data_IF_306360617851
#
_entry.id   IF_306360617851
#
_cell.length_a   1.000
_cell.length_b   1.000
_cell.length_c   1.000
_cell.angle_alpha   90.00
_cell.angle_beta   90.00
_cell.angle_gamma   90.00
#
_symmetry.space_group_name_H-M   'P 1'
#
loop_
_entity.id
_entity.type
_entity.pdbx_description
1 polymer ?
#
# COMPACT_ATOMS: atom_id res chain seq x y z
N UNK A 1 -59.26 1.99 -29.81
CA UNK A 1 -60.34 0.96 -28.96
C UNK A 1 -59.51 0.00 -27.96
N UNK A 2 -59.70 0.15 -26.55
CA UNK A 2 -60.66 0.48 -25.50
C UNK A 2 -60.12 0.98 -24.66
N UNK A 3 -60.30 1.89 -23.43
CA UNK A 3 -60.42 1.99 -22.30
C UNK A 3 -59.41 1.67 -20.86
N UNK A 4 -58.76 2.28 -20.51
CA UNK A 4 -58.91 2.84 -19.21
C UNK A 4 -59.39 1.77 -18.39
N UNK A 5 -58.41 2.12 -16.90
CA UNK A 5 -58.94 1.83 -15.83
C UNK A 5 -57.62 2.57 -14.74
N UNK A 6 -57.97 3.83 -14.05
CA UNK A 6 -57.36 4.43 -12.98
C UNK A 6 -58.12 3.46 -11.54
N UNK A 7 -56.63 3.17 -11.04
CA UNK A 7 -57.52 3.07 -9.25
C UNK A 7 -56.20 3.51 -8.29
N UNK A 8 -56.64 5.13 -7.65
CA UNK A 8 -56.50 5.67 -6.14
C UNK A 8 -56.94 4.63 -4.93
N UNK A 9 -55.78 4.26 -4.38
CA UNK A 9 -55.98 3.85 -3.10
C UNK A 9 -54.98 4.61 -2.44
N UNK A 10 -55.43 5.96 -1.19
CA UNK A 10 -55.88 5.66 -0.27
C UNK A 10 -54.94 5.79 0.79
N UNK A 11 -54.87 7.08 1.55
CA UNK A 11 -53.76 6.60 2.59
C UNK A 11 -54.15 6.62 4.02
N UNK A 12 -53.60 5.78 4.87
CA UNK A 12 -54.00 5.76 6.12
C UNK A 12 -53.38 6.33 6.73
N UNK A 13 -54.29 7.42 7.65
CA UNK A 13 -53.35 7.68 8.75
C UNK A 13 -53.67 7.07 10.00
N UNK A 14 -52.75 6.42 10.73
CA UNK A 14 -52.45 5.30 11.80
C UNK A 14 -51.76 5.84 12.95
N UNK A 15 -51.91 6.74 13.91
CA UNK A 15 -50.76 7.27 14.43
C UNK A 15 -50.73 6.04 15.40
N UNK A 16 -50.15 5.02 15.68
CA UNK A 16 -49.49 4.24 16.89
C UNK A 16 -48.47 4.92 17.65
N UNK A 17 -48.48 5.81 18.53
CA UNK A 17 -47.24 5.68 19.53
C UNK A 17 -47.07 4.75 20.42
N UNK A 18 -45.49 4.12 19.89
CA UNK A 18 -44.69 3.37 20.54
C UNK A 18 -43.47 3.91 20.78
N UNK A 19 -43.12 3.62 21.71
CA UNK A 19 -41.36 4.19 22.35
C UNK A 19 -40.57 3.20 21.51
N UNK A 20 -40.84 3.02 20.44
CA UNK A 20 -39.43 2.08 20.13
C UNK A 20 -38.27 3.41 19.92
N UNK A 21 -37.24 2.80 20.80
CA UNK A 21 -36.33 3.06 21.19
C UNK A 21 -35.51 3.11 19.72
N UNK A 22 -35.47 3.33 18.83
CA UNK A 22 -34.37 3.30 17.70
C UNK A 22 -33.33 3.35 17.58
N UNK A 23 -32.83 1.89 17.99
CA UNK A 23 -31.28 2.02 18.01
C UNK A 23 -30.38 1.65 16.52
N UNK A 24 -30.40 2.83 16.02
CA UNK A 24 -29.89 3.27 14.66
C UNK A 24 -28.17 3.09 15.32
N UNK A 25 -28.70 1.69 13.78
CA UNK A 25 -26.63 0.76 13.89
C UNK A 25 -26.01 2.18 13.65
N UNK A 26 -24.77 2.80 15.14
CA UNK A 26 -24.18 3.43 14.19
C UNK A 26 -22.87 2.65 14.00
N UNK A 27 -23.25 3.02 12.49
CA UNK A 27 -22.43 2.15 11.71
C UNK A 27 -21.29 2.80 11.44
N UNK A 28 -20.07 1.95 13.08
CA UNK A 28 -18.77 2.38 12.84
C UNK A 28 -18.17 1.70 12.20
N UNK A 29 -17.50 2.25 10.81
CA UNK A 29 -16.58 2.34 10.53
C UNK A 29 -15.45 2.62 10.64
N UNK A 30 -14.84 0.93 10.80
CA UNK A 30 -13.26 0.79 10.76
C UNK A 30 -12.63 1.21 10.42
N UNK A 31 -11.49 2.12 10.82
CA UNK A 31 -10.95 2.75 9.85
C UNK A 31 -9.49 1.77 9.79
N UNK A 32 -9.94 1.96 7.98
CA UNK A 32 -8.84 0.71 7.70
C UNK A 32 -7.61 0.99 7.38
N UNK A 33 -6.63 0.60 7.75
CA UNK A 33 -5.16 0.89 7.58
C UNK A 33 -4.75 1.95 6.46
N UNK A 34 -3.76 2.61 6.83
CA UNK A 34 -2.91 3.62 5.62
C UNK A 34 -3.18 2.69 4.46
N UNK A 35 -3.40 3.25 3.17
CA UNK A 35 -3.05 2.99 2.09
C UNK A 35 -1.96 3.26 1.31
N UNK A 36 -1.04 3.01 0.85
CA UNK A 36 -0.19 4.24 -0.31
C UNK A 36 -0.16 3.00 -1.58
N UNK A 37 0.14 3.93 -2.82
CA UNK A 37 0.59 3.64 -4.18
C UNK A 37 1.46 4.32 -4.43
N UNK A 38 2.24 4.16 -5.41
CA UNK A 38 3.37 3.97 -6.37
C UNK A 38 3.28 4.10 -7.64
N UNK A 39 2.96 4.55 -9.09
CA UNK A 39 3.08 3.91 -10.03
C UNK A 39 4.93 3.63 -10.50
N UNK A 40 5.19 4.06 -10.52
CA UNK A 40 7.15 3.68 -10.05
C UNK A 40 7.89 4.50 -9.84
N UNK A 41 8.90 4.04 -9.65
CA UNK A 41 10.46 4.12 -8.83
C UNK A 41 11.63 2.77 -8.72
N UNK A 42 12.51 3.50 -9.06
CA UNK A 42 13.93 2.65 -9.15
C UNK A 42 14.96 3.04 -8.32
N UNK A 43 15.62 1.85 -7.82
CA UNK A 43 16.91 2.14 -6.97
C UNK A 43 17.78 1.55 -7.25
N UNK A 44 18.93 1.79 -7.06
CA UNK A 44 20.59 1.35 -7.53
C UNK A 44 21.50 2.59 -7.89
N UNK A 45 21.85 2.27 -9.14
CA UNK A 45 23.53 3.71 -9.66
C UNK A 45 21.91 4.31 -10.57
N UNK A 46 20.95 4.19 -10.78
CA UNK A 46 20.22 5.29 -11.99
C UNK A 46 18.82 4.69 -10.35
N UNK A 47 18.62 6.13 -9.59
CA UNK A 47 17.79 5.96 -9.12
C UNK A 47 16.31 7.23 -9.99
N UNK A 48 15.17 6.82 -10.02
CA UNK A 48 13.65 7.32 -10.38
C UNK A 48 13.02 7.14 -8.95
N UNK A 49 13.23 9.03 -8.40
CA UNK A 49 11.67 9.12 -7.24
C UNK A 49 10.50 8.18 -7.19
N UNK A 50 9.87 7.94 -6.20
CA UNK A 50 8.48 7.30 -6.27
C UNK A 50 7.65 8.32 -7.21
N UNK A 51 7.10 8.01 -8.61
CA UNK A 51 6.68 8.70 -9.40
C UNK A 51 5.18 8.40 -10.17
N UNK A 52 3.83 9.24 -9.83
CA UNK A 52 3.80 9.52 -8.84
C UNK A 52 3.43 8.53 -7.39
N UNK A 53 3.54 9.06 -6.16
CA UNK A 53 3.48 8.62 -5.20
C UNK A 53 2.51 9.01 -4.55
N UNK A 54 0.95 8.31 -3.50
CA UNK A 54 0.17 8.63 -2.56
C UNK A 54 0.39 7.67 -1.41
N UNK A 55 -0.21 8.31 -0.35
CA UNK A 55 -0.53 7.93 1.15
C UNK A 55 -1.51 8.47 1.37
N UNK A 56 -2.36 7.73 2.01
CA UNK A 56 -3.63 8.34 2.60
C UNK A 56 -4.41 7.42 3.72
N UNK A 57 -4.94 7.64 4.74
CA UNK A 57 -5.67 7.05 5.29
C UNK A 57 -7.28 7.56 5.61
N UNK A 58 -7.06 8.35 4.79
CA UNK A 58 -8.87 9.07 4.40
C UNK A 58 -9.80 7.92 4.16
N UNK A 59 -11.06 8.17 4.36
CA UNK A 59 -12.24 7.53 3.60
C UNK A 59 -12.36 7.78 1.99
N UNK A 60 -11.59 8.83 1.42
CA UNK A 60 -11.96 9.85 0.32
C UNK A 60 -10.94 9.16 -0.46
N UNK A 61 -10.70 8.73 -1.56
CA UNK A 61 -9.54 8.51 -2.72
C UNK A 61 -8.89 9.47 -2.96
N UNK A 62 -7.49 10.05 -2.51
CA UNK A 62 -6.29 10.65 -2.82
C UNK A 62 -5.90 10.20 -4.08
N UNK A 63 -5.39 10.70 -4.94
CA UNK A 63 -5.26 10.62 -6.32
C UNK A 63 -3.91 11.54 -6.91
N UNK A 64 -3.20 11.06 -7.18
CA UNK A 64 -1.89 12.03 -8.68
C UNK A 64 -1.68 11.13 -9.66
N UNK A 65 -1.60 12.14 -10.36
CA UNK A 65 -1.48 11.33 -12.11
C UNK A 65 -0.24 12.32 -12.88
N UNK A 66 1.01 11.67 -13.27
CA UNK A 66 1.42 11.99 -14.55
C UNK A 66 1.48 11.70 -15.92
N UNK A 67 1.46 12.16 -16.61
CA UNK A 67 1.20 12.37 -17.98
C UNK A 67 2.19 11.71 -18.55
N UNK A 68 3.31 11.60 -18.44
CA UNK A 68 4.52 11.27 -19.48
C UNK A 68 5.75 11.26 -18.06
N UNK A 69 6.39 10.03 -17.78
CA UNK A 69 7.53 10.14 -17.32
C UNK A 69 8.94 11.04 -18.00
N UNK A 70 9.43 11.84 -17.42
CA UNK A 70 10.37 12.20 -17.93
C UNK A 70 11.98 12.00 -17.96
N UNK A 71 12.85 11.85 -18.91
CA UNK A 71 13.40 11.38 -19.76
C UNK A 71 14.31 10.89 -18.66
N UNK A 72 14.85 9.75 -18.67
CA UNK A 72 15.89 9.56 -17.55
C UNK A 72 16.91 8.28 -18.14
N UNK A 73 18.33 8.19 -17.50
CA UNK A 73 18.93 7.60 -17.64
C UNK A 73 19.12 5.91 -17.64
N UNK A 74 17.82 5.14 -17.06
CA UNK A 74 17.16 3.84 -17.46
C UNK A 74 16.47 3.60 -19.05
N UNK A 75 16.44 4.35 -19.73
CA UNK A 75 15.77 4.68 -21.25
C UNK A 75 14.19 4.14 -20.84
N UNK A 76 13.56 4.65 -19.16
CA UNK A 76 12.10 4.05 -19.42
C UNK A 76 11.20 5.13 -19.87
N UNK A 77 10.62 4.72 -20.90
CA UNK A 77 8.91 5.39 -21.58
C UNK A 77 7.90 5.07 -20.53
N UNK A 78 7.18 5.76 -19.96
CA UNK A 78 5.37 5.47 -19.71
C UNK A 78 5.23 6.58 -19.84
N UNK A 79 3.89 6.15 -19.54
CA UNK A 79 2.38 7.29 -20.16
C UNK A 79 1.10 6.54 -18.97
N UNK A 80 0.77 8.00 -18.77
CA UNK A 80 -0.01 8.13 -17.81
C UNK A 80 -0.09 6.84 -16.74
N UNK A 81 0.60 7.72 -16.13
CA UNK A 81 0.94 7.30 -14.53
C UNK A 81 -0.31 7.85 -13.62
N UNK A 82 -0.83 6.95 -12.99
CA UNK A 82 -1.84 6.88 -12.18
C UNK A 82 -1.74 6.51 -10.13
N UNK A 83 -1.16 6.93 -9.46
CA UNK A 83 -1.85 6.60 -7.87
C UNK A 83 -2.59 6.79 -7.34
N UNK A 84 -3.42 6.12 -6.56
CA UNK A 84 -4.58 6.28 -5.55
C UNK A 84 -4.42 5.52 -4.48
N UNK A 85 -4.93 6.08 -3.47
CA UNK A 85 -4.57 5.04 -1.99
C UNK A 85 -5.91 6.15 -1.17
N UNK A 86 -6.31 5.13 -0.32
CA UNK A 86 -7.16 5.39 0.70
C UNK A 86 -6.96 4.39 1.84
N UNK A 87 -8.09 4.69 2.97
CA UNK A 87 -8.14 3.78 3.97
C UNK A 87 -8.42 2.13 3.91
N UNK A 88 -7.57 1.50 3.95
CA UNK A 88 -7.76 -0.01 3.29
C UNK A 88 -6.88 -0.58 2.32
N UNK A 89 -7.34 0.87 1.24
CA UNK A 89 -6.83 0.57 -0.38
C UNK A 89 -5.76 1.94 -0.73
N UNK A 90 -5.50 0.83 -1.98
CA UNK A 90 -4.33 1.10 -2.85
C UNK A 90 -4.13 0.87 -4.51
N UNK A 91 -4.15 1.58 -5.48
CA UNK A 91 -4.43 1.59 -6.99
C UNK A 91 -3.35 2.28 -7.50
N UNK A 92 -2.34 1.65 -8.51
CA UNK A 92 -1.37 1.86 -9.04
C UNK A 92 -1.63 1.34 -10.80
N UNK A 93 -1.51 2.34 -12.00
CA UNK A 93 -1.12 2.14 -12.95
C UNK A 93 -0.30 2.49 -13.61
N UNK A 94 0.35 2.42 -14.49
CA UNK A 94 1.01 2.63 -16.16
C UNK A 94 0.76 2.23 -17.35
N UNK A 95 0.58 3.07 -18.26
CA UNK A 95 0.27 2.78 -19.85
C UNK A 95 1.49 2.83 -20.17
N UNK A 96 1.69 2.20 -21.51
CA UNK A 96 2.83 2.20 -22.88
C UNK A 96 3.74 1.92 -22.05
N UNK A 97 4.57 1.24 -20.89
CA UNK A 97 5.65 1.14 -20.17
C UNK A 97 6.46 0.57 -21.17
N UNK A 98 7.84 1.31 -21.22
CA UNK A 98 8.64 0.46 -21.82
C UNK A 98 10.06 0.78 -21.18
N UNK A 99 10.86 -0.37 -21.48
CA UNK A 99 12.40 -0.50 -20.90
C UNK A 99 13.34 -0.82 -21.53
N UNK A 100 13.45 0.08 -22.42
CA UNK A 100 14.14 -0.46 -23.93
C UNK A 100 15.33 -1.31 -23.50
N UNK A 101 16.59 -0.90 -22.69
CA UNK A 101 17.43 -1.61 -21.86
C UNK A 101 17.18 -2.75 -21.70
N UNK A 102 16.23 -2.97 -20.93
CA UNK A 102 16.03 -4.32 -20.49
C UNK A 102 15.21 -5.15 -21.34
N UNK A 103 15.01 -4.71 -22.55
CA UNK A 103 14.26 -5.23 -23.43
C UNK A 103 12.45 -5.92 -22.44
N UNK A 104 12.52 -4.71 -22.20
CA UNK A 104 11.12 -5.06 -21.21
C UNK A 104 9.73 -4.19 -21.82
N UNK A 105 8.69 -4.61 -22.15
CA UNK A 105 7.43 -3.32 -22.81
C UNK A 105 6.14 -3.74 -22.11
N UNK A 106 5.09 -3.10 -21.83
CA UNK A 106 3.43 -3.60 -21.41
C UNK A 106 2.86 -2.35 -21.67
N UNK A 107 1.55 -2.72 -22.40
CA UNK A 107 0.81 -1.48 -22.96
C UNK A 107 -0.19 -1.08 -21.64
N UNK A 108 -0.07 -1.66 -20.55
CA UNK A 108 -0.98 -1.40 -18.87
C UNK A 108 -0.01 -2.66 -18.21
N UNK A 109 0.22 -1.53 -16.85
CA UNK A 109 0.34 -2.48 -15.56
C UNK A 109 -0.98 -1.73 -14.47
N UNK A 110 -1.29 -2.43 -14.06
CA UNK A 110 -1.87 -2.38 -12.87
C UNK A 110 -2.05 -3.02 -11.88
N UNK A 111 -1.64 -2.28 -10.80
CA UNK A 111 -1.98 -3.30 -9.13
C UNK A 111 -2.87 -2.99 -8.12
N UNK A 112 -3.53 -3.25 -7.56
CA UNK A 112 -4.74 -2.80 -6.78
C UNK A 112 -4.50 -3.85 -5.63
N UNK A 113 -4.37 -3.12 -3.84
CA UNK A 113 -4.61 -3.59 -3.07
C UNK A 113 -5.85 -3.75 -2.05
N UNK A 114 -6.57 -4.46 -1.96
CA UNK A 114 -7.94 -3.71 -0.90
C UNK A 114 -8.18 -4.84 0.44
N UNK A 115 -8.08 -4.44 1.55
CA UNK A 115 -8.37 -4.85 3.06
C UNK A 115 -7.00 -6.26 3.32
N UNK A 116 -5.95 -5.98 2.70
CA UNK A 116 -4.96 -7.02 2.67
C UNK A 116 -4.64 -7.84 1.70
N UNK A 117 -5.68 -8.52 0.46
CA UNK A 117 -5.57 -9.17 -0.46
C UNK A 117 -5.45 -7.95 -1.84
N UNK A 118 -4.88 -8.64 -2.63
CA UNK A 118 -4.35 -7.41 -3.71
C UNK A 118 -4.03 -8.78 -4.74
N UNK A 119 -3.85 -8.09 -6.64
CA UNK A 119 -4.24 -8.21 -7.83
C UNK A 119 -3.01 -7.50 -8.30
N UNK A 120 -2.43 -8.21 -9.67
CA UNK A 120 -1.75 -7.08 -10.06
C UNK A 120 -2.22 -7.70 -11.88
N UNK A 121 -2.36 -6.93 -12.85
CA UNK A 121 -2.80 -6.97 -13.77
C UNK A 121 -1.86 -6.26 -14.94
N UNK A 122 -1.48 -7.34 -16.21
CA UNK A 122 -0.30 -6.89 -17.27
C UNK A 122 -1.65 -6.99 -18.13
N UNK A 123 -0.90 -6.02 -19.39
CA UNK A 123 -1.56 -6.26 -20.87
C UNK A 123 -0.27 -6.10 -21.83
N UNK A 124 -0.53 -7.28 -22.76
CA UNK A 124 0.64 -7.09 -24.10
C UNK A 124 2.14 -6.89 -23.32
N UNK A 125 2.38 -7.32 -22.42
CA UNK A 125 3.68 -7.58 -22.09
C UNK A 125 4.93 -8.65 -22.35
N UNK A 126 5.71 -7.75 -22.45
CA UNK A 126 7.06 -8.59 -23.35
C UNK A 126 8.12 -8.34 -22.47
N UNK A 127 9.28 -9.67 -22.20
CA UNK A 127 10.23 -9.45 -21.35
C UNK A 127 11.57 -10.12 -22.41
N UNK A 128 12.38 -9.33 -22.92
CA UNK A 128 13.86 -9.94 -24.20
C UNK A 128 12.61 -11.11 -25.15
N UNK A 129 11.71 -10.22 -25.56
CA UNK A 129 10.92 -10.85 -26.67
C UNK A 129 9.62 -11.44 -26.76
N UNK A 130 9.68 -12.43 -25.44
CA UNK A 130 8.97 -13.04 -24.61
C UNK A 130 7.75 -12.82 -24.29
N UNK A 131 6.60 -13.29 -24.90
CA UNK A 131 5.28 -12.67 -24.43
C UNK A 131 4.77 -13.42 -22.91
N UNK A 132 4.39 -12.73 -22.04
CA UNK A 132 4.36 -12.79 -20.81
C UNK A 132 2.62 -13.49 -20.23
N UNK A 133 2.25 -14.28 -19.11
CA UNK A 133 1.05 -14.54 -19.16
C UNK A 133 0.62 -13.70 -18.15
N UNK A 134 -0.74 -13.20 -18.47
CA UNK A 134 -1.33 -12.23 -17.91
C UNK A 134 -1.73 -12.65 -16.54
N UNK A 135 -2.09 -13.90 -16.32
CA UNK A 135 -2.54 -14.41 -14.84
C UNK A 135 -1.39 -15.31 -14.40
N UNK A 136 -0.11 -14.65 -14.53
CA UNK A 136 0.89 -14.72 -13.13
C UNK A 136 0.42 -15.32 -11.61
N UNK A 137 1.00 -16.44 -11.39
CA UNK A 137 0.50 -16.49 -9.49
C UNK A 137 1.87 -15.59 -9.07
N UNK A 138 0.94 -15.31 -7.36
CA UNK A 138 2.04 -14.45 -6.78
C UNK A 138 3.25 -14.66 -6.90
N UNK A 139 4.43 -13.99 -7.08
CA UNK A 139 5.25 -14.07 -6.57
C UNK A 139 6.32 -14.49 -7.83
N UNK A 140 6.17 -14.74 -8.83
CA UNK A 140 6.44 -15.25 -9.81
C UNK A 140 7.93 -14.68 -10.66
N UNK A 141 8.80 -15.60 -10.94
CA UNK A 141 9.87 -15.09 -11.19
C UNK A 141 10.67 -15.59 -12.62
N UNK A 142 11.13 -14.94 -13.14
CA UNK A 142 11.77 -15.25 -14.41
C UNK A 142 13.22 -15.08 -14.96
N UNK A 143 14.25 -14.84 -15.45
CA UNK A 143 15.24 -14.86 -15.45
C UNK A 143 15.42 -14.70 -17.05
N UNK A 144 16.27 -13.82 -17.88
CA UNK A 144 16.91 -13.68 -19.23
C UNK A 144 17.72 -13.05 -19.08
N UNK A 145 18.84 -13.20 -19.78
CA UNK A 145 20.29 -12.65 -20.24
C UNK A 145 20.03 -11.22 -21.37
N UNK A 146 20.37 -10.32 -20.61
CA UNK A 146 19.90 -8.83 -21.37
C UNK A 146 21.85 -8.62 -22.05
N UNK A 147 20.90 -8.19 -23.27
CA UNK A 147 22.60 -7.73 -24.24
C UNK A 147 23.40 -6.15 -23.28
N UNK A 148 24.50 -6.41 -22.62
CA UNK A 148 25.18 -5.54 -22.41
C UNK A 148 24.66 -5.18 -20.74
N UNK A 149 23.82 -5.56 -20.07
CA UNK A 149 23.30 -5.80 -18.50
C UNK A 149 23.70 -7.16 -17.96
N UNK A 150 23.85 -8.23 -18.69
CA UNK A 150 23.97 -9.45 -18.25
C UNK A 150 22.35 -10.58 -17.47
N UNK A 151 22.42 -11.03 -16.59
CA UNK A 151 21.35 -12.05 -16.26
C UNK A 151 20.40 -10.62 -15.36
N UNK A 152 19.14 -10.40 -16.29
CA UNK A 152 17.90 -9.95 -15.09
C UNK A 152 16.71 -10.33 -14.45
N UNK A 153 16.26 -10.05 -13.78
CA UNK A 153 15.06 -10.91 -13.13
C UNK A 153 13.88 -10.14 -12.89
N UNK A 154 12.73 -10.58 -13.77
CA UNK A 154 11.93 -9.86 -13.52
C UNK A 154 10.59 -11.14 -12.79
N UNK A 155 10.23 -10.18 -11.81
CA UNK A 155 9.34 -11.13 -10.92
C UNK A 155 7.77 -9.97 -10.98
N UNK A 156 6.72 -10.59 -11.30
CA UNK A 156 5.41 -10.67 -11.34
C UNK A 156 4.58 -10.72 -10.17
N UNK A 157 3.63 -9.70 -10.19
CA UNK A 157 2.78 -9.68 -8.72
C UNK A 157 3.59 -9.89 -7.46
N UNK A 158 4.78 -9.27 -7.12
CA UNK A 158 5.43 -9.50 -6.06
C UNK A 158 4.44 -9.22 -4.91
N UNK A 159 4.19 -10.27 -3.82
CA UNK A 159 3.65 -10.11 -2.83
C UNK A 159 4.24 -10.08 -1.71
N UNK A 160 4.77 -9.12 -1.04
CA UNK A 160 5.13 -9.09 0.23
C UNK A 160 4.26 -8.60 1.79
N UNK A 161 3.89 -9.26 2.58
CA UNK A 161 3.53 -9.24 4.21
C UNK A 161 4.31 -8.36 4.76
N UNK A 162 4.44 -7.63 5.67
CA UNK A 162 4.92 -6.68 6.62
C UNK A 162 4.59 -7.81 8.10
N UNK A 163 5.43 -7.32 9.04
CA UNK A 163 4.74 -7.44 10.32
C UNK A 163 3.89 -7.39 10.62
N UNK A 164 3.58 -6.13 10.91
CA UNK A 164 2.24 -5.58 11.37
C UNK A 164 0.93 -6.47 10.28
N UNK A 165 0.80 -6.90 9.36
CA UNK A 165 0.17 -7.46 8.79
C UNK A 165 -0.70 -7.06 7.16
N UNK A 166 0.28 -5.53 7.06
CA UNK A 166 -0.15 -4.82 6.15
C UNK A 166 0.62 -5.47 4.58
N UNK A 167 -0.02 -5.84 3.13
CA UNK A 167 0.06 -6.33 2.13
C UNK A 167 0.78 -5.19 1.15
N UNK A 168 2.37 -5.14 0.83
CA UNK A 168 2.52 -4.64 -0.30
C UNK A 168 2.73 -5.43 -1.64
N UNK A 169 2.25 -4.92 -2.30
CA UNK A 169 2.11 -5.86 -4.07
C UNK A 169 3.10 -4.82 -4.87
N UNK A 170 3.96 -5.23 -5.71
CA UNK A 170 4.47 -4.85 -7.19
C UNK A 170 3.84 -5.23 -7.80
N UNK A 171 3.13 -4.88 -9.17
CA UNK A 171 2.99 -5.68 -10.20
C UNK A 171 4.40 -6.17 -11.29
N UNK A 172 5.08 -5.39 -10.96
CA UNK A 172 6.58 -5.88 -11.68
C UNK A 172 7.52 -5.24 -11.12
N UNK A 173 8.28 -5.95 -10.74
CA UNK A 173 9.58 -5.94 -9.93
C UNK A 173 10.74 -6.00 -10.72
N UNK A 174 11.81 -5.10 -11.91
CA UNK A 174 12.61 -5.85 -12.15
C UNK A 174 14.22 -5.69 -11.69
N UNK A 175 15.16 -6.44 -11.53
CA UNK A 175 16.32 -6.82 -10.77
C UNK A 175 17.50 -6.62 -12.07
N UNK A 176 18.11 -6.19 -12.04
CA UNK A 176 19.07 -6.22 -13.44
C UNK A 176 20.80 -6.01 -12.94
N UNK A 177 21.65 -6.64 -13.34
CA UNK A 177 23.40 -5.53 -12.96
C UNK A 177 23.63 -4.86 -13.67
N UNK A 178 23.75 -2.89 -13.23
CA UNK A 178 24.22 -1.80 -13.72
C UNK A 178 25.78 -1.97 -13.29
N UNK A 179 26.52 -1.61 -13.93
CA UNK A 179 28.28 -1.62 -13.56
C UNK A 179 28.98 -2.25 -12.15
N UNK A 180 28.30 -3.46 -12.05
CA UNK A 180 28.66 -4.52 -10.81
C UNK A 180 27.67 -4.22 -9.60
N UNK A 181 26.56 -3.11 -9.92
CA UNK A 181 25.59 -3.04 -8.73
C UNK A 181 24.21 -3.49 -9.11
N UNK A 182 23.76 -3.78 -8.29
CA UNK A 182 22.09 -4.25 -8.64
C UNK A 182 21.26 -3.11 -8.61
N UNK A 183 20.31 -3.00 -10.08
CA UNK A 183 19.47 -2.18 -9.67
C UNK A 183 18.03 -2.69 -9.86
N UNK A 184 17.00 -1.84 -9.49
CA UNK A 184 15.39 -2.32 -8.87
C UNK A 184 15.15 -0.98 -9.11
N UNK A 185 13.88 -1.93 -10.60
CA UNK A 185 12.76 -1.48 -10.83
C UNK A 185 11.63 -1.64 -10.72
N UNK A 186 10.98 -0.94 -9.79
CA UNK A 186 9.19 -1.09 -9.33
C UNK A 186 8.17 -0.28 -10.01
N UNK A 187 7.04 -1.10 -10.42
CA UNK A 187 5.85 -0.58 -11.51
C UNK A 187 5.07 -1.11 -10.66
N UNK A 188 4.13 -0.28 -10.19
CA UNK A 188 2.51 -0.42 -9.84
C UNK A 188 2.58 -0.99 -8.69
N UNK A 189 3.62 -0.04 -7.73
CA UNK A 189 3.38 -0.97 -6.29
C UNK A 189 2.62 -0.30 -5.20
N UNK A 190 1.79 -0.99 -4.94
CA UNK A 190 0.60 -0.57 -3.69
C UNK A 190 1.11 -1.07 -2.36
N UNK A 191 0.52 -0.51 -1.29
CA UNK A 191 0.52 -0.77 0.43
C UNK A 191 -1.12 -0.95 0.40
N UNK A 192 -1.79 -1.81 1.18
CA UNK A 192 -2.85 -1.89 2.04
C UNK A 192 -2.93 -2.75 3.33
N UNK A 193 -3.49 -2.57 4.28
CA UNK A 193 -3.58 -2.76 5.18
C UNK A 193 -5.02 -3.78 5.79
N UNK A 194 -4.82 -4.58 6.21
CA UNK A 194 -6.51 -4.91 6.88
C UNK A 194 -6.99 -4.23 7.53
N UNK A 195 -7.93 -3.92 6.76
CA UNK A 195 -9.42 -3.45 7.56
C UNK A 195 -9.25 -4.05 8.93
N UNK A 196 -8.86 -3.48 10.36
CA UNK A 196 -8.94 -4.20 11.56
C UNK A 196 -10.74 -4.79 11.55
N UNK A 197 -10.68 -6.08 12.13
CA UNK A 197 -12.22 -6.52 12.47
C UNK A 197 -13.00 -5.75 13.04
N UNK A 198 -14.15 -5.25 13.24
CA UNK A 198 -14.98 -4.33 14.07
C UNK A 198 -14.47 -5.01 15.29
N UNK A 199 -14.38 -4.21 16.44
CA UNK A 199 -13.50 -5.12 17.29
C UNK A 199 -14.60 -5.82 18.40
N UNK A 200 -13.71 -6.91 18.73
CA UNK A 200 -14.21 -7.23 19.97
C UNK A 200 -13.98 -5.84 20.56
N UNK A 201 -14.90 -6.14 21.66
CA UNK A 201 -15.02 -4.70 22.68
C UNK A 201 -14.13 -4.93 23.00
N UNK A 202 -13.22 -3.58 22.84
CA UNK A 202 -11.92 -3.10 24.10
C UNK A 202 -12.54 -2.88 25.24
N UNK A 203 -11.98 -4.11 26.18
CA UNK A 203 -12.49 -3.97 27.92
C UNK A 203 -13.20 -2.65 28.32
N UNK A 204 -14.09 -2.39 28.96
CA UNK A 204 -14.91 -1.08 28.59
C UNK A 204 -13.54 -0.61 29.74
N UNK A 205 -13.83 1.02 29.57
CA UNK A 205 -12.81 1.79 30.19
C UNK A 205 -12.97 1.32 31.85
N UNK A 206 -11.77 0.43 32.68
CA UNK A 206 -11.85 0.43 33.74
C UNK A 206 -12.66 1.81 34.81
N UNK A 207 -13.60 0.97 35.22
CA UNK A 207 -14.51 2.16 36.23
C UNK A 207 -13.42 3.30 36.84
N UNK A 208 -13.58 4.40 37.22
CA UNK A 208 -12.51 4.95 38.29
C UNK A 208 -12.72 4.84 39.36
N UNK A 209 -11.38 4.17 39.76
CA UNK A 209 -11.07 3.47 40.93
C UNK A 209 -11.40 4.30 42.03
N UNK A 210 -12.34 4.47 43.30
CA UNK A 210 -12.44 5.13 44.26
C UNK A 210 -11.41 5.56 44.71
N UNK A 211 -11.48 6.41 45.45
CA UNK A 211 -10.12 7.15 46.49
C UNK A 211 -9.13 6.12 47.53
N UNK A 212 -8.46 5.37 47.25
CA UNK A 212 -7.54 4.69 47.99
C UNK A 212 -7.17 5.29 48.79
N UNK A 213 -7.05 5.14 50.20
CA UNK A 213 -6.66 5.38 51.43
C UNK A 213 -5.15 5.58 51.09
N UNK A 214 -4.04 6.27 52.08
CA UNK A 214 -3.10 7.31 51.73
C UNK A 214 -1.87 5.93 51.38
N UNK A 215 -1.37 6.00 50.69
CA UNK A 215 0.01 5.15 50.62
C UNK A 215 1.21 5.82 51.45
N UNK A 216 1.74 5.11 52.37
CA UNK A 216 3.32 5.69 53.34
C UNK A 216 4.08 6.13 52.07
N UNK A 217 5.09 7.19 52.10
CA UNK A 217 5.60 7.68 51.02
C UNK A 217 6.68 6.39 50.65
N UNK A 218 7.15 6.44 49.65
CA UNK A 218 7.93 5.31 48.82
C UNK A 218 9.07 6.68 48.72
N UNK A 219 10.42 5.81 48.70
CA UNK A 219 12.01 6.36 48.83
C UNK A 219 12.42 7.20 47.18
N UNK A 220 13.73 8.43 47.53
CA UNK A 220 13.74 9.01 46.34
C UNK A 220 14.60 8.30 45.24
N UNK A 221 14.45 8.61 44.20
CA UNK A 221 15.12 8.44 43.15
C UNK A 221 16.70 7.72 43.00
N UNK A 222 16.72 6.39 42.48
CA UNK A 222 18.17 5.98 42.27
C UNK A 222 19.32 6.29 41.14
N UNK A 223 20.24 7.10 41.84
CA UNK A 223 20.91 7.84 40.23
C UNK A 223 21.53 7.01 39.28
N UNK A 224 21.62 7.60 38.10
CA UNK A 224 21.63 6.44 36.86
C UNK A 224 23.12 6.22 36.75
N UNK A 225 23.34 4.57 36.36
CA UNK A 225 25.00 4.09 36.56
C UNK A 225 25.83 5.00 35.66
N UNK A 226 26.89 5.15 36.43
CA UNK A 226 27.90 5.89 35.26
C UNK A 226 28.55 4.79 34.62
N UNK A 227 29.20 5.21 33.27
CA UNK A 227 30.08 4.98 32.43
C UNK A 227 30.96 3.96 33.26
N UNK A 228 31.42 2.94 32.38
CA UNK A 228 32.84 1.95 32.73
C UNK A 228 33.74 2.57 31.49
N UNK A 229 34.66 2.93 31.96
CA UNK A 229 36.23 3.03 30.91
C UNK A 229 36.31 1.84 30.11
N UNK A 230 36.88 2.08 29.17
CA UNK A 230 37.37 0.46 28.34
C UNK A 230 38.79 1.04 28.62
N UNK A 231 39.61 -0.44 28.70
CA UNK A 231 40.93 -0.38 29.15
C UNK A 231 41.58 0.49 27.75
N UNK A 232 42.37 1.31 27.57
CA UNK A 232 43.34 1.76 26.82
C UNK A 232 43.45 3.30 26.62
N UNK A 233 42.40 4.40 27.05
CA UNK A 233 42.60 6.21 27.00
C UNK A 233 43.27 6.52 28.44
N UNK A 234 44.59 6.94 28.54
CA UNK A 234 45.55 8.11 29.61
C UNK A 234 44.74 8.65 30.39
N UNK A 235 44.94 8.71 30.84
CA UNK A 235 44.54 9.68 32.31
C UNK A 235 44.82 11.64 31.65
N UNK A 236 43.88 12.12 31.09
CA UNK A 236 44.65 13.77 31.07
C UNK A 236 43.78 14.58 32.25
N UNK A 237 44.91 14.67 32.97
CA UNK A 237 44.49 15.21 34.25
C UNK A 237 44.52 17.26 33.53
N UNK A 238 43.50 17.72 34.08
CA UNK A 238 43.37 19.35 34.21
C UNK A 238 42.78 19.77 33.25
#
# INVERSE_FOLDING_TARGET
MRLQTITKCAAVVGALALPFAAVVPTASATSGGAGSAVAISATGPVAIPPTPAVTSNARQPERKNVAELPPNALGIEASLLNAAAWSGHGRASVTDLRIAKLGFSASTVTAKCENGNGVSHLKEATFNGRKLKLTAAPNSSMTANVPGLGSATLTLNKHVRDKDGNLSITAIELTATLAGKTQTIAISSVTCGKAGKPGDPSVPPSKPSEPGAPSAPSTPPGVAPAPTPVTGDLPVTG
#
